data_IF_103802556472
#
_entry.id   IF_103802556472
#
_cell.length_a   1.000
_cell.length_b   1.000
_cell.length_c   1.000
_cell.angle_alpha   90.00
_cell.angle_beta   90.00
_cell.angle_gamma   90.00
#
_symmetry.space_group_name_H-M   'P 1'
#
loop_
_entity.id
_entity.type
_entity.pdbx_description
1 polymer ?
#
# COMPACT_ATOMS: atom_id res chain seq x y z
N UNK A 1 -15.41 -1.74 -20.55
CA UNK A 1 -15.52 -1.32 -19.15
C UNK A 1 -14.81 -2.45 -18.16
N UNK A 2 -14.07 -1.51 -17.41
CA UNK A 2 -12.68 -2.23 -16.52
C UNK A 2 -13.64 -2.01 -15.44
N UNK A 3 -14.03 -3.69 -15.18
CA UNK A 3 -14.51 -4.68 -14.05
C UNK A 3 -13.91 -4.51 -12.76
N UNK A 4 -14.74 -4.05 -11.89
CA UNK A 4 -14.34 -3.52 -10.62
C UNK A 4 -13.94 -5.13 -9.83
N UNK A 5 -12.95 -5.19 -9.64
CA UNK A 5 -12.68 -6.65 -8.54
C UNK A 5 -12.87 -5.93 -6.98
N UNK A 6 -13.50 -6.88 -6.18
CA UNK A 6 -14.28 -6.91 -4.79
C UNK A 6 -13.16 -7.65 -4.18
N UNK A 7 -12.41 -7.21 -2.78
CA UNK A 7 -11.99 -8.08 -1.72
C UNK A 7 -12.78 -8.11 -0.72
N UNK A 8 -13.04 -9.42 0.04
CA UNK A 8 -13.85 -9.56 1.36
C UNK A 8 -13.14 -9.00 2.61
N UNK A 9 -13.43 -8.12 3.21
CA UNK A 9 -12.55 -7.59 4.35
C UNK A 9 -13.68 -8.43 5.78
N UNK A 10 -12.97 -8.45 6.64
CA UNK A 10 -13.70 -8.64 8.09
C UNK A 10 -14.83 -7.70 8.50
N UNK A 11 -16.05 -8.13 9.13
CA UNK A 11 -16.87 -6.79 9.32
C UNK A 11 -16.32 -6.13 10.34
N UNK A 12 -15.55 -6.59 11.63
CA UNK A 12 -14.75 -5.35 12.56
C UNK A 12 -13.94 -4.41 11.94
N UNK A 13 -13.21 -4.92 11.01
CA UNK A 13 -12.14 -3.97 10.27
C UNK A 13 -13.01 -2.73 9.52
N UNK A 14 -13.80 -3.11 8.86
CA UNK A 14 -15.08 -2.33 8.15
C UNK A 14 -15.19 -1.81 9.37
N UNK A 15 -15.84 -1.93 10.02
CA UNK A 15 -16.41 -0.80 11.31
C UNK A 15 -15.64 -0.15 11.57
N UNK A 16 -14.37 -0.16 12.28
CA UNK A 16 -13.13 0.78 12.79
C UNK A 16 -13.13 1.04 11.48
N UNK A 17 -12.65 0.91 10.60
CA UNK A 17 -12.73 2.05 9.26
C UNK A 17 -13.50 2.87 8.87
N UNK A 18 -14.71 2.59 8.86
CA UNK A 18 -15.73 3.93 8.60
C UNK A 18 -15.73 4.73 9.91
N UNK A 19 -15.49 4.71 11.19
CA UNK A 19 -15.14 5.34 11.85
C UNK A 19 -14.03 6.29 11.63
N UNK A 20 -12.77 5.83 11.02
CA UNK A 20 -11.94 6.36 10.94
C UNK A 20 -12.21 7.45 9.93
N UNK A 21 -12.78 6.80 8.67
CA UNK A 21 -12.86 7.51 7.49
C UNK A 21 -13.81 8.78 7.66
N UNK A 22 -15.05 8.85 8.58
CA UNK A 22 -15.84 10.07 9.00
C UNK A 22 -14.76 11.05 9.65
N UNK A 23 -13.66 10.84 10.06
CA UNK A 23 -12.62 11.52 11.00
C UNK A 23 -11.45 12.16 10.55
N UNK A 24 -11.32 11.42 9.58
CA UNK A 24 -9.71 11.65 8.55
C UNK A 24 -10.12 12.19 7.34
N UNK A 25 -11.51 12.82 6.64
CA UNK A 25 -11.98 13.66 5.52
C UNK A 25 -11.95 12.88 4.54
N UNK A 26 -11.55 11.62 4.22
CA UNK A 26 -12.54 10.69 3.28
C UNK A 26 -13.16 10.67 2.72
N UNK A 27 -13.61 10.80 1.58
CA UNK A 27 -14.90 10.81 1.01
C UNK A 27 -15.79 9.49 1.03
N UNK A 28 -15.38 8.10 0.72
CA UNK A 28 -15.90 7.06 1.58
C UNK A 28 -14.56 6.05 1.92
N UNK A 29 -15.23 5.05 2.40
CA UNK A 29 -14.36 3.81 2.83
C UNK A 29 -13.77 3.20 1.94
N UNK A 30 -14.07 3.41 0.33
CA UNK A 30 -13.46 2.63 -0.65
C UNK A 30 -12.40 3.07 -0.88
N UNK A 31 -12.65 4.75 -1.15
CA UNK A 31 -11.26 5.62 -1.51
C UNK A 31 -9.72 5.62 -0.03
N UNK A 32 -10.27 5.42 1.48
CA UNK A 32 -9.61 5.07 2.39
C UNK A 32 -9.19 3.82 1.72
N UNK A 33 -9.45 2.26 1.37
CA UNK A 33 -9.10 1.54 1.38
C UNK A 33 -7.82 1.03 -0.08
N UNK A 34 -8.38 1.90 -1.23
CA UNK A 34 -7.58 2.52 -1.63
C UNK A 34 -6.34 3.21 -1.59
N UNK A 35 -6.24 4.34 -0.87
CA UNK A 35 -4.88 4.83 -0.57
C UNK A 35 -4.35 4.11 -0.12
N UNK A 36 -4.32 3.22 1.30
CA UNK A 36 -3.84 2.40 2.17
C UNK A 36 -3.40 1.41 1.25
N UNK A 37 -4.14 0.66 0.18
CA UNK A 37 -3.14 -0.35 -0.52
C UNK A 37 -2.00 0.10 -1.47
N UNK A 38 -2.34 1.18 -1.97
CA UNK A 38 -1.23 2.27 -3.07
C UNK A 38 -0.11 2.33 -2.32
N UNK A 39 -0.31 3.48 -1.28
CA UNK A 39 0.65 3.03 0.34
C UNK A 39 1.92 2.07 0.69
N UNK A 40 1.13 0.71 0.46
CA UNK A 40 1.34 0.06 0.73
C UNK A 40 2.52 -0.79 -0.26
N UNK A 41 1.86 -0.41 -1.33
CA UNK A 41 2.30 -1.26 -2.66
C UNK A 41 4.13 -0.54 -3.00
N UNK A 42 3.43 1.16 -2.83
CA UNK A 42 4.55 1.65 -3.16
C UNK A 42 5.87 1.49 -2.46
N UNK A 43 5.77 1.47 -0.84
CA UNK A 43 6.17 0.73 0.10
C UNK A 43 7.32 -0.33 -0.35
N UNK A 44 6.43 -1.54 -0.93
CA UNK A 44 7.12 -2.32 -1.41
C UNK A 44 7.55 -2.71 -2.70
N UNK A 45 7.59 -2.02 -3.35
CA UNK A 45 7.70 -1.63 -4.74
C UNK A 45 9.28 -0.43 -4.67
N UNK A 46 9.34 0.58 -3.65
CA UNK A 46 10.91 0.89 -3.12
C UNK A 46 11.24 -0.21 -2.92
N UNK A 47 11.13 -0.65 -1.71
CA UNK A 47 12.09 -1.58 -0.99
C UNK A 47 12.81 -2.80 -2.11
N UNK A 48 12.07 -3.19 -2.98
CA UNK A 48 12.41 -4.51 -3.92
C UNK A 48 13.12 -3.06 -4.90
N UNK A 49 12.89 -2.39 -4.94
CA UNK A 49 13.78 -1.12 -5.85
C UNK A 49 14.97 -0.53 -4.64
N UNK A 50 15.03 -0.90 -3.74
CA UNK A 50 16.60 -0.12 -3.22
C UNK A 50 17.27 -1.58 -3.19
N UNK A 51 16.86 -2.88 -2.64
CA UNK A 51 17.47 -4.29 -2.32
C UNK A 51 18.35 -4.78 -3.70
N UNK A 52 17.05 -4.46 -4.46
CA UNK A 52 18.06 -5.04 -6.33
C UNK A 52 19.39 -3.44 -6.61
N UNK A 53 19.20 -2.41 -5.99
CA UNK A 53 20.19 -1.38 -6.06
C UNK A 53 21.37 -1.73 -5.32
N UNK A 54 21.02 -1.90 -4.00
CA UNK A 54 22.27 -2.29 -3.45
C UNK A 54 22.72 -3.69 -3.65
N UNK A 55 22.23 -4.31 -4.35
CA UNK A 55 22.84 -5.83 -4.73
C UNK A 55 23.72 -5.40 -5.89
N UNK A 56 23.09 -4.50 -7.14
CA UNK A 56 24.21 -3.81 -8.30
C UNK A 56 25.30 -2.98 -7.40
N UNK A 57 25.19 -2.29 -6.71
CA UNK A 57 26.13 -1.92 -6.31
C UNK A 57 27.15 -2.24 -5.33
N UNK A 58 26.94 -3.66 -4.86
CA UNK A 58 27.40 -4.71 -4.13
C UNK A 58 28.60 -5.10 -5.32
N UNK A 59 28.04 -5.44 -6.59
CA UNK A 59 28.82 -6.29 -7.60
C UNK A 59 29.77 -5.34 -8.01
N UNK A 60 30.34 -3.95 -7.98
CA UNK A 60 30.50 -3.31 -8.32
C UNK A 60 31.78 -2.76 -7.10
N UNK A 61 31.96 -3.84 -6.31
CA UNK A 61 32.98 -3.26 -4.94
C UNK A 61 33.08 -2.37 -4.21
N UNK A 62 31.87 -1.73 -4.13
CA UNK A 62 31.79 -0.17 -3.49
C UNK A 62 31.54 -0.35 -1.96
N UNK A 63 31.50 -1.26 -1.24
CA UNK A 63 31.32 -1.96 0.33
C UNK A 63 31.87 -2.96 0.66
N UNK A 64 33.40 -2.43 1.51
CA UNK A 64 33.75 -3.40 2.09
C UNK A 64 33.21 -4.19 3.52
#
# INVERSE_FOLDING_TARGET
MASKVSVKLSKPLCDRARNVVEKAGYSSLEEFIEHAVERDLAKLEQSESKDDLIRKMKGLGYLE
#
